data_IF_725185986732
#
_entry.id   IF_725185986732
#
_cell.length_a   1.000
_cell.length_b   1.000
_cell.length_c   1.000
_cell.angle_alpha   90.00
_cell.angle_beta   90.00
_cell.angle_gamma   90.00
#
_symmetry.space_group_name_H-M   'P 1'
#
loop_
_entity.id
_entity.type
_entity.pdbx_description
1 polymer ?
#
# COMPACT_ATOMS: atom_id res chain seq x y z
N UNK A 1 -44.16 4.10 -43.77
CA UNK A 1 -43.16 5.15 -42.87
C UNK A 1 -43.07 4.62 -41.69
N UNK A 2 -41.31 4.53 -41.62
CA UNK A 2 -40.77 3.97 -41.38
C UNK A 2 -39.97 5.01 -40.74
N UNK A 3 -39.97 5.14 -39.29
CA UNK A 3 -39.49 6.00 -37.92
C UNK A 3 -38.72 5.06 -37.56
N UNK A 4 -36.88 5.83 -37.92
CA UNK A 4 -35.71 5.50 -37.26
C UNK A 4 -35.42 6.19 -35.66
N UNK A 5 -35.42 5.34 -35.05
CA UNK A 5 -34.96 5.40 -33.53
C UNK A 5 -33.54 5.27 -33.36
N UNK A 6 -33.38 6.03 -33.13
CA UNK A 6 -31.58 6.58 -33.15
C UNK A 6 -31.78 6.11 -31.63
N UNK A 7 -31.07 5.49 -30.76
CA UNK A 7 -30.26 4.75 -30.19
C UNK A 7 -29.26 5.52 -29.81
N UNK A 8 -29.01 7.04 -29.08
CA UNK A 8 -28.06 7.41 -28.86
C UNK A 8 -27.26 6.27 -27.55
N UNK A 9 -26.03 5.61 -28.14
CA UNK A 9 -25.23 4.77 -27.20
C UNK A 9 -24.59 6.26 -26.45
N UNK A 10 -24.83 6.15 -24.88
CA UNK A 10 -23.47 6.96 -24.41
C UNK A 10 -22.67 6.41 -24.36
N UNK A 11 -21.64 6.67 -25.07
CA UNK A 11 -20.17 6.23 -24.58
C UNK A 11 -19.99 6.87 -22.60
N UNK A 12 -20.21 5.87 -21.81
CA UNK A 12 -19.39 5.76 -20.62
C UNK A 12 -18.17 5.91 -20.88
N UNK A 13 -17.49 6.91 -20.69
CA UNK A 13 -15.60 7.33 -20.27
C UNK A 13 -15.58 6.33 -19.13
N UNK A 14 -15.16 5.14 -19.56
CA UNK A 14 -14.44 4.80 -18.43
C UNK A 14 -13.10 5.48 -18.17
N UNK A 15 -13.44 5.91 -16.69
CA UNK A 15 -11.86 6.74 -16.14
C UNK A 15 -11.23 5.70 -16.01
N UNK A 16 -10.26 5.35 -16.89
CA UNK A 16 -9.02 4.67 -16.90
C UNK A 16 -7.96 4.81 -15.66
N UNK A 17 -8.96 4.16 -14.57
CA UNK A 17 -7.72 3.55 -13.52
C UNK A 17 -6.84 2.50 -14.20
N UNK A 18 -6.00 2.96 -14.39
CA UNK A 18 -4.62 2.18 -14.97
C UNK A 18 -4.91 0.77 -14.50
N UNK A 19 -4.86 -0.23 -15.40
CA UNK A 19 -4.78 -1.76 -14.69
C UNK A 19 -3.38 -1.45 -14.15
N UNK A 20 -3.34 -1.47 -13.14
CA UNK A 20 -1.61 -1.83 -12.43
C UNK A 20 -1.78 -3.82 -12.68
N UNK A 21 -0.84 -3.62 -14.07
CA UNK A 21 -0.34 -4.83 -14.17
C UNK A 21 0.06 -5.69 -12.87
N UNK A 22 -0.21 -7.28 -12.60
CA UNK A 22 -0.17 -7.57 -11.50
C UNK A 22 1.02 -8.13 -11.42
N UNK A 23 1.69 -7.23 -11.64
CA UNK A 23 3.24 -7.85 -11.67
C UNK A 23 3.75 -7.61 -9.88
N UNK A 24 4.22 -8.78 -9.21
CA UNK A 24 4.31 -8.99 -8.03
C UNK A 24 4.93 -7.82 -7.37
N UNK A 25 4.56 -7.01 -6.78
CA UNK A 25 5.55 -5.52 -6.04
C UNK A 25 5.74 -6.61 -4.95
N UNK A 26 7.02 -6.67 -4.58
CA UNK A 26 7.27 -7.06 -3.10
C UNK A 26 6.43 -6.91 -2.09
N UNK A 27 5.96 -5.58 -2.16
CA UNK A 27 5.87 -4.88 -0.67
C UNK A 27 4.24 -5.55 -0.38
N UNK A 28 3.60 -6.04 -1.37
CA UNK A 28 2.09 -6.57 -1.10
C UNK A 28 1.87 -8.13 -0.61
N UNK A 29 3.26 -8.59 -0.31
CA UNK A 29 3.54 -9.46 0.37
C UNK A 29 4.11 -9.13 1.64
N UNK A 30 4.87 -8.54 1.59
CA UNK A 30 5.88 -8.18 2.86
C UNK A 30 5.54 -7.44 4.16
N UNK A 31 5.11 -6.03 4.55
CA UNK A 31 3.68 -5.28 4.89
C UNK A 31 5.12 -5.15 5.78
N UNK A 32 6.45 -5.08 6.12
CA UNK A 32 7.23 -5.05 7.56
C UNK A 32 7.35 -3.62 7.44
N UNK A 33 7.67 -2.87 6.73
CA UNK A 33 7.77 -1.44 6.79
C UNK A 33 6.18 -0.17 7.85
N UNK A 34 5.04 -0.86 7.42
CA UNK A 34 4.18 -0.99 8.08
C UNK A 34 3.68 -1.61 9.40
N UNK A 35 4.74 -2.39 9.73
CA UNK A 35 4.78 -2.80 11.48
C UNK A 35 6.16 -2.33 12.11
N UNK A 36 7.19 -1.73 10.99
CA UNK A 36 8.22 -0.75 11.98
C UNK A 36 7.92 0.61 12.00
N UNK A 37 8.01 1.34 11.07
CA UNK A 37 7.87 2.67 10.79
C UNK A 37 6.88 3.43 11.42
N UNK A 38 7.12 4.68 12.14
CA UNK A 38 6.24 5.59 12.35
C UNK A 38 5.58 6.58 11.43
N UNK A 39 4.04 6.38 11.13
CA UNK A 39 3.69 6.48 9.88
C UNK A 39 2.89 7.92 10.18
N UNK A 40 3.98 9.04 9.95
CA UNK A 40 3.37 10.42 10.20
C UNK A 40 3.23 11.15 9.03
N UNK A 41 2.20 12.34 8.84
CA UNK A 41 2.27 13.06 7.86
C UNK A 41 1.31 14.23 8.02
N UNK A 42 1.22 15.46 7.25
CA UNK A 42 0.21 16.71 7.50
C UNK A 42 -0.99 16.34 7.18
N UNK A 43 -1.55 16.83 8.58
CA UNK A 43 -3.34 16.47 8.51
C UNK A 43 -4.03 17.04 7.50
N UNK A 44 -3.55 17.69 6.48
CA UNK A 44 -4.34 17.80 5.72
C UNK A 44 -4.66 16.77 4.74
N UNK A 45 -3.58 15.90 4.67
CA UNK A 45 -3.69 14.53 3.67
C UNK A 45 -5.11 13.79 4.11
N UNK A 46 -5.75 13.92 5.23
CA UNK A 46 -6.26 13.34 5.64
C UNK A 46 -8.27 14.25 6.17
N UNK A 47 -7.69 15.67 5.21
CA UNK A 47 -9.24 16.52 5.26
C UNK A 47 -9.19 16.18 4.12
N UNK A 48 -10.58 16.13 3.35
CA UNK A 48 -11.35 15.76 2.53
C UNK A 48 -11.82 17.06 1.39
N UNK A 49 -11.61 18.20 2.54
CA UNK A 49 -12.03 19.58 2.03
C UNK A 49 -11.03 20.32 1.43
N UNK A 50 -9.59 19.62 1.45
CA UNK A 50 -8.01 20.04 1.24
C UNK A 50 -7.44 18.87 0.33
N UNK A 51 -8.95 18.16 -0.31
CA UNK A 51 -8.27 16.95 -1.24
C UNK A 51 -7.83 15.97 -0.75
N UNK A 52 -7.61 15.86 0.83
CA UNK A 52 -6.67 14.47 1.32
C UNK A 52 -7.34 13.90 1.23
N UNK A 53 -7.20 12.50 1.20
CA UNK A 53 -7.96 11.15 1.22
C UNK A 53 -7.34 10.39 2.55
N UNK A 54 -6.49 9.83 2.91
CA UNK A 54 -6.23 9.21 4.26
C UNK A 54 -7.48 9.43 4.89
N UNK A 55 -8.14 8.13 5.55
CA UNK A 55 -9.31 8.09 6.26
C UNK A 55 -8.98 8.91 7.76
N UNK A 56 -9.57 9.75 8.06
CA UNK A 56 -9.41 9.94 9.30
C UNK A 56 -9.27 9.47 10.43
N UNK A 57 -10.40 8.37 10.47
CA UNK A 57 -10.59 7.28 11.58
C UNK A 57 -9.63 6.31 11.88
N UNK A 58 -8.33 6.31 10.76
CA UNK A 58 -7.54 5.46 11.26
C UNK A 58 -6.21 6.56 11.93
N UNK A 59 -6.35 7.26 11.85
CA UNK A 59 -5.28 8.20 12.14
C UNK A 59 -5.43 8.99 13.44
N UNK A 60 -4.26 9.28 14.69
CA UNK A 60 -4.28 10.12 15.48
C UNK A 60 -3.78 10.93 14.94
N UNK A 61 -3.80 12.33 16.41
CA UNK A 61 -3.33 13.51 16.39
C UNK A 61 -1.95 13.68 16.90
N UNK A 62 -0.35 13.38 16.21
CA UNK A 62 1.10 13.55 16.62
C UNK A 62 0.91 15.13 17.30
N UNK A 63 1.08 15.90 16.62
CA UNK A 63 0.93 17.43 17.25
C UNK A 63 0.12 18.54 15.92
N UNK A 64 0.00 19.45 16.62
CA UNK A 64 -1.01 20.57 15.70
C UNK A 64 -0.42 20.65 14.44
N UNK A 65 0.46 20.20 13.36
CA UNK A 65 0.79 19.99 12.44
C UNK A 65 0.49 18.71 11.57
N UNK A 66 0.98 17.88 12.34
CA UNK A 66 0.92 16.18 11.93
C UNK A 66 0.39 14.98 12.56
N UNK A 67 -0.84 14.09 11.79
CA UNK A 67 -1.08 12.74 12.19
C UNK A 67 -0.45 11.91 11.82
N UNK A 68 -0.67 10.85 13.07
CA UNK A 68 -0.39 9.33 12.57
C UNK A 68 -1.08 8.35 12.51
N UNK A 69 -0.85 7.33 11.31
CA UNK A 69 -1.84 6.14 11.41
C UNK A 69 -1.60 5.70 12.78
N UNK A 70 -2.63 4.97 13.14
CA UNK A 70 -3.26 4.43 14.42
C UNK A 70 -2.37 3.09 14.29
N UNK A 71 -1.72 2.96 15.72
CA UNK A 71 -0.70 2.02 15.83
C UNK A 71 0.82 2.27 15.29
N UNK A 72 1.08 3.26 14.65
CA UNK A 72 2.71 3.32 14.14
C UNK A 72 3.51 3.96 15.15
N UNK A 73 2.62 4.84 16.46
CA UNK A 73 3.33 5.70 17.09
C UNK A 73 3.36 4.90 18.38
N UNK A 74 4.17 3.43 18.48
CA UNK A 74 3.93 2.74 19.45
C UNK A 74 5.69 1.87 19.46
N UNK A 75 5.65 1.71 20.67
CA UNK A 75 6.97 0.99 20.98
C UNK A 75 7.21 -0.35 19.89
N UNK A 76 5.83 -1.03 19.63
CA UNK A 76 5.75 -2.16 19.08
C UNK A 76 4.96 -1.71 17.93
N UNK A 77 5.22 -0.78 16.68
CA UNK A 77 4.85 -0.08 15.42
C UNK A 77 4.18 -1.77 14.36
N UNK A 78 2.59 -0.82 14.51
CA UNK A 78 1.45 -1.74 13.53
C UNK A 78 0.61 -1.14 13.10
N UNK A 79 0.83 -0.57 11.69
CA UNK A 79 -0.31 0.27 11.35
C UNK A 79 -1.29 -0.31 11.18
N UNK A 80 -2.45 -0.03 11.69
CA UNK A 80 -3.61 -0.45 11.87
C UNK A 80 -4.78 -0.82 10.42
N UNK A 81 -4.34 -0.06 9.47
CA UNK A 81 -4.04 -0.32 7.84
C UNK A 81 -4.00 -1.47 7.44
N UNK A 82 -2.73 -2.14 8.02
CA UNK A 82 -2.26 -3.48 7.78
C UNK A 82 -3.13 -4.84 7.99
N UNK A 83 -2.88 -5.83 7.30
CA UNK A 83 -4.14 -7.03 7.26
C UNK A 83 -3.27 -8.09 6.40
N UNK A 84 -2.99 -8.80 7.22
CA UNK A 84 -2.35 -10.10 6.98
C UNK A 84 -1.28 -10.44 7.56
N UNK A 85 -0.35 -11.42 7.36
CA UNK A 85 0.64 -11.99 7.85
C UNK A 85 2.19 -11.18 6.78
N UNK A 86 2.72 -10.88 8.15
CA UNK A 86 4.17 -10.32 7.48
C UNK A 86 5.30 -11.02 6.96
N UNK A 87 5.75 -10.87 5.61
CA UNK A 87 6.73 -11.38 4.96
C UNK A 87 6.03 -13.00 4.14
N UNK A 88 4.30 -12.70 4.53
CA UNK A 88 3.96 -14.04 3.64
C UNK A 88 2.63 -13.57 2.82
N UNK A 89 2.00 -13.21 3.23
CA UNK A 89 0.60 -12.33 2.76
C UNK A 89 0.20 -10.95 3.44
N UNK A 90 1.07 -10.25 3.14
CA UNK A 90 0.50 -8.46 3.74
C UNK A 90 0.33 -7.70 2.78
N UNK A 91 -0.91 -6.88 3.29
CA UNK A 91 -1.07 -5.46 1.93
C UNK A 91 -1.53 -4.37 3.12
N UNK A 92 -1.60 -3.55 2.37
CA UNK A 92 -2.24 -2.58 2.84
C UNK A 92 -3.57 -2.46 2.22
N UNK A 93 -4.88 -2.15 3.66
CA UNK A 93 -6.18 -1.83 3.34
C UNK A 93 -6.65 -0.71 2.91
N UNK A 94 -6.13 0.29 3.13
CA UNK A 94 -5.65 1.41 2.48
C UNK A 94 -5.29 1.79 1.15
N UNK A 95 -4.82 0.88 0.58
CA UNK A 95 -3.65 1.08 -0.20
C UNK A 95 -3.46 2.72 -0.82
N UNK A 96 -4.62 2.88 -1.78
CA UNK A 96 -4.55 3.59 -2.73
C UNK A 96 -5.00 5.45 -1.92
N UNK A 97 -5.45 5.04 -0.91
CA UNK A 97 -5.93 6.26 0.12
C UNK A 97 -4.58 6.42 1.37
N UNK A 98 -3.13 5.78 1.04
CA UNK A 98 -2.42 5.83 1.93
C UNK A 98 -1.76 7.42 2.09
N UNK A 99 -1.35 7.76 2.88
CA UNK A 99 0.02 9.00 2.75
C UNK A 99 0.70 9.13 1.86
N UNK A 100 1.57 10.33 1.54
CA UNK A 100 1.99 10.74 0.90
C UNK A 100 3.88 9.58 1.37
N UNK A 101 4.12 9.67 2.64
CA UNK A 101 5.37 9.29 3.11
C UNK A 101 4.89 7.72 3.31
N UNK A 102 3.90 6.73 3.11
CA UNK A 102 4.19 5.76 2.32
C UNK A 102 4.09 4.89 0.80
N UNK A 103 3.97 5.89 -0.04
CA UNK A 103 4.11 6.17 -1.74
C UNK A 103 5.57 6.30 -1.60
N UNK A 104 6.18 6.82 -0.61
CA UNK A 104 7.78 7.20 -0.81
C UNK A 104 8.81 6.38 -0.38
N UNK A 105 7.90 5.27 0.18
CA UNK A 105 8.97 4.04 0.67
C UNK A 105 9.45 3.47 -0.61
N UNK A 106 10.70 3.10 -0.73
CA UNK A 106 10.92 2.52 -2.22
C UNK A 106 11.11 1.16 -1.44
N UNK A 107 10.62 0.20 -2.16
CA UNK A 107 11.75 -1.27 -2.28
C UNK A 107 13.37 -1.43 -2.45
N UNK A 108 13.40 -1.97 -1.58
CA UNK A 108 15.06 -2.16 -2.77
C UNK A 108 15.07 -2.95 -3.81
N UNK A 109 15.75 -2.46 -4.65
CA UNK A 109 16.14 -3.18 -6.43
C UNK A 109 14.81 -2.65 -7.06
N UNK A 110 13.57 -1.96 -7.10
CA UNK A 110 13.03 -1.53 -7.73
C UNK A 110 13.20 -1.11 -8.78
N UNK A 111 14.38 0.35 -9.26
CA UNK A 111 14.80 0.86 -10.04
C UNK A 111 16.27 0.88 -9.89
N UNK A 112 16.34 -0.58 -9.80
CA UNK A 112 17.60 -1.39 -9.27
C UNK A 112 18.79 -0.60 -8.20
N UNK A 113 18.68 -0.19 -7.63
CA UNK A 113 19.27 0.30 -6.39
C UNK A 113 18.47 -0.36 -5.22
N UNK A 114 19.61 0.16 -4.11
CA UNK A 114 19.33 -0.53 -2.06
C UNK A 114 18.47 0.46 -2.17
N UNK A 115 17.70 0.02 -1.17
CA UNK A 115 16.85 1.15 -0.07
C UNK A 115 17.00 0.81 1.21
N UNK A 116 18.03 1.05 1.97
CA UNK A 116 18.27 1.31 3.57
C UNK A 116 17.18 1.02 3.72
N UNK A 117 16.19 1.84 3.86
CA UNK A 117 14.77 1.74 4.44
C UNK A 117 14.45 0.44 4.27
N UNK A 118 13.98 -0.16 3.52
CA UNK A 118 13.58 -1.26 2.87
C UNK A 118 13.89 -2.54 3.93
N UNK A 119 15.64 -2.43 3.60
CA UNK A 119 16.25 -3.80 4.07
C UNK A 119 16.46 -3.34 5.96
N UNK A 120 16.45 -1.88 6.11
CA UNK A 120 16.29 -2.40 8.29
C UNK A 120 14.90 -2.94 8.16
N UNK A 121 13.92 -2.56 7.88
CA UNK A 121 12.45 -2.99 8.12
C UNK A 121 12.87 -4.51 7.92
N UNK A 122 12.88 -5.26 6.90
CA UNK A 122 12.85 -6.48 6.59
C UNK A 122 14.06 -7.29 7.74
N UNK A 123 15.06 -6.69 7.73
CA UNK A 123 16.07 -7.53 9.13
C UNK A 123 15.30 -7.55 10.20
N UNK A 124 14.64 -6.10 11.12
CA UNK A 124 14.38 -6.35 11.90
C UNK A 124 13.19 -7.07 12.23
N UNK A 125 12.58 -7.29 11.23
CA UNK A 125 11.51 -8.55 11.53
C UNK A 125 12.08 -9.89 11.14
N UNK A 126 13.44 -10.23 10.66
CA UNK A 126 13.71 -11.96 10.75
C UNK A 126 13.58 -12.13 8.93
N UNK A 127 13.60 -11.17 8.12
CA UNK A 127 13.09 -11.42 6.83
C UNK A 127 14.55 -10.88 5.61
N UNK A 128 15.31 -11.71 5.31
CA UNK A 128 16.45 -11.27 3.96
C UNK A 128 16.17 -10.11 3.68
N UNK A 129 16.69 -9.24 2.78
CA UNK A 129 17.30 -8.34 2.27
C UNK A 129 16.42 -8.63 0.82
N UNK A 130 15.96 -7.61 0.26
CA UNK A 130 15.55 -8.18 -1.04
C UNK A 130 16.41 -8.30 -2.41
N UNK A 131 16.21 -8.80 -3.02
CA UNK A 131 17.65 -9.23 -4.35
C UNK A 131 17.20 -8.53 -5.72
N UNK A 132 18.00 -8.40 -6.70
CA UNK A 132 17.14 -8.24 -7.93
C UNK A 132 16.28 -9.44 -8.17
N UNK A 133 16.84 -10.08 -7.64
CA UNK A 133 15.66 -11.75 -7.86
C UNK A 133 14.32 -11.85 -7.85
N UNK A 134 13.92 -11.34 -6.59
CA UNK A 134 12.93 -10.66 -5.90
C UNK A 134 11.77 -10.18 -6.98
N UNK A 135 12.41 -9.60 -8.08
CA UNK A 135 11.56 -9.08 -9.15
C UNK A 135 11.20 -9.64 -10.17
N UNK A 136 11.97 -10.56 -10.78
CA UNK A 136 11.82 -10.93 -11.75
C UNK A 136 11.07 -12.86 -11.68
N UNK A 137 11.11 -13.05 -10.21
CA UNK A 137 10.07 -14.49 -9.56
C UNK A 137 8.52 -14.02 -10.20
N UNK A 138 7.87 -15.17 -11.61
CA UNK A 138 6.76 -14.92 -11.71
C UNK A 138 5.79 -15.64 -10.51
N UNK A 139 4.99 -14.92 -10.24
CA UNK A 139 3.77 -15.39 -8.94
C UNK A 139 3.26 -16.74 -9.39
N UNK A 140 4.10 -17.63 -8.51
CA UNK A 140 3.73 -18.92 -8.52
C UNK A 140 1.96 -19.44 -8.05
N UNK A 141 1.23 -19.25 -8.69
CA UNK A 141 -0.44 -19.50 -8.37
C UNK A 141 -0.67 -20.26 -7.63
N UNK A 142 0.31 -21.62 -7.18
CA UNK A 142 0.13 -22.69 -6.86
C UNK A 142 0.80 -22.83 -5.42
N UNK A 143 0.88 -21.81 -4.79
CA UNK A 143 1.54 -21.80 -3.39
C UNK A 143 -0.16 -22.24 -2.53
N UNK A 144 -0.35 -22.67 -2.03
CA UNK A 144 -2.24 -23.02 -1.10
C UNK A 144 -1.85 -22.01 -0.10
N UNK A 145 -3.08 -21.34 -0.01
CA UNK A 145 -3.05 -20.62 0.80
C UNK A 145 -3.31 -21.17 2.68
N UNK A 146 -2.49 -20.91 3.42
CA UNK A 146 -2.78 -21.30 4.61
C UNK A 146 -4.02 -21.58 5.02
N UNK A 147 -4.71 -22.96 5.07
CA UNK A 147 -5.73 -23.23 6.12
C UNK A 147 -5.77 -22.59 6.95
N UNK A 148 -6.43 -21.53 7.73
CA UNK A 148 -6.94 -20.98 9.26
C UNK A 148 -7.75 -22.18 9.67
N UNK A 149 -7.50 -22.96 10.70
CA UNK A 149 -7.54 -23.68 11.41
C UNK A 149 -8.52 -23.03 12.81
#
# INVERSE_FOLDING_TARGET
>A
MAGLLRSRLRRLRASGCAMVSLMKHPCLRCGVCCAFFRVSFHWSEADASLGGCVPPELTEKLDPHRLAMLGTDEAQPRCVALQGTLGVAAHCGIYERRPSVCREVQPSWEFGTISLQCDKARLAHGLPVLTSQDWLEPFDTNTPLPQIA
#
